data_IF_745358726564
#
_entry.id   IF_745358726564
#
_cell.length_a   1.000
_cell.length_b   1.000
_cell.length_c   1.000
_cell.angle_alpha   90.00
_cell.angle_beta   90.00
_cell.angle_gamma   90.00
#
_symmetry.space_group_name_H-M   'P 1'
#
loop_
_entity.id
_entity.type
_entity.pdbx_description
1 polymer ?
#
# COMPACT_ATOMS: atom_id res chain seq x y z
N UNK A 1 11.32 -1.21 32.67
CA UNK A 1 12.05 -1.36 31.65
C UNK A 1 11.78 -0.46 30.54
N UNK A 2 12.88 0.29 29.86
CA UNK A 2 12.68 0.21 28.13
C UNK A 2 12.31 -0.67 27.51
N UNK A 3 11.41 -0.73 26.71
CA UNK A 3 10.88 -1.91 25.66
C UNK A 3 12.08 -1.39 24.60
N UNK A 4 12.93 -2.73 24.03
CA UNK A 4 13.47 -2.41 23.32
C UNK A 4 12.98 -2.75 21.71
N UNK A 5 13.23 -2.23 20.57
CA UNK A 5 12.44 -2.69 19.39
C UNK A 5 12.83 -4.32 19.01
N UNK A 6 13.66 -4.66 19.04
CA UNK A 6 13.98 -5.85 19.12
C UNK A 6 13.23 -6.97 19.77
N UNK A 7 12.22 -6.45 20.95
CA UNK A 7 11.61 -6.84 21.93
C UNK A 7 10.04 -7.27 20.74
N UNK A 8 9.91 -6.77 20.01
CA UNK A 8 8.56 -7.11 19.30
C UNK A 8 8.58 -7.85 18.13
N UNK A 9 9.63 -8.69 17.50
CA UNK A 9 9.51 -9.09 16.52
C UNK A 9 10.96 -10.78 17.13
N UNK A 10 9.64 -11.52 16.79
CA UNK A 10 10.23 -12.89 16.43
C UNK A 10 10.85 -13.50 15.34
N UNK A 11 11.84 -13.39 14.88
CA UNK A 11 12.53 -14.36 14.32
C UNK A 11 12.50 -15.94 13.96
N UNK A 12 11.85 -16.22 13.15
CA UNK A 12 12.21 -17.65 12.64
C UNK A 12 12.85 -18.11 12.02
N UNK A 13 13.43 -19.57 11.95
CA UNK A 13 14.46 -20.26 11.49
C UNK A 13 14.64 -20.29 10.30
N UNK A 14 13.71 -19.88 9.04
CA UNK A 14 13.79 -19.45 7.84
C UNK A 14 14.39 -18.32 6.94
N UNK A 15 14.55 -17.19 8.10
CA UNK A 15 15.16 -15.95 8.10
C UNK A 15 16.30 -16.15 8.01
N UNK A 16 16.99 -17.47 8.62
CA UNK A 16 18.69 -18.12 8.41
C UNK A 16 19.48 -17.57 7.26
N UNK A 17 18.67 -17.93 5.95
CA UNK A 17 19.29 -17.76 4.76
C UNK A 17 19.05 -16.58 4.45
N UNK A 18 18.82 -15.63 4.76
CA UNK A 18 18.86 -13.99 4.16
C UNK A 18 20.01 -13.76 5.15
N UNK A 19 20.05 -14.16 6.71
CA UNK A 19 20.93 -13.68 7.92
C UNK A 19 22.36 -14.03 6.90
N UNK A 20 22.48 -15.10 6.81
CA UNK A 20 23.85 -16.21 6.01
C UNK A 20 23.87 -15.30 5.13
N UNK A 21 23.19 -15.01 4.06
CA UNK A 21 23.32 -14.09 2.68
C UNK A 21 24.26 -13.04 3.18
N UNK A 22 23.23 -11.51 4.23
CA UNK A 22 23.68 -10.95 4.21
C UNK A 22 25.17 -10.68 4.99
N UNK A 23 25.73 -11.50 6.39
CA UNK A 23 26.81 -11.73 6.78
C UNK A 23 28.26 -11.64 6.18
N UNK A 24 27.44 -12.83 4.77
CA UNK A 24 28.62 -13.42 3.81
C UNK A 24 29.06 -12.05 2.80
N UNK A 25 28.22 -10.60 2.83
CA UNK A 25 28.79 -9.36 2.09
C UNK A 25 29.50 -9.25 2.38
N UNK A 26 30.60 -8.33 1.47
CA UNK A 26 31.94 -8.04 1.67
C UNK A 26 32.04 -6.48 1.97
N UNK A 27 30.91 -5.53 1.38
CA UNK A 27 30.68 -4.35 1.10
C UNK A 27 29.21 -3.96 0.75
N UNK A 28 28.62 -2.50 0.51
CA UNK A 28 27.26 -2.57 0.49
C UNK A 28 27.19 -2.89 -0.97
N UNK A 29 28.09 -2.57 -2.21
CA UNK A 29 28.49 -2.47 -3.94
C UNK A 29 27.63 -4.06 -3.85
N UNK A 30 28.07 -5.41 -3.05
CA UNK A 30 27.93 -7.06 -3.51
C UNK A 30 26.23 -7.07 -2.71
N UNK A 31 25.63 -6.17 -2.38
CA UNK A 31 24.33 -6.71 -1.84
C UNK A 31 23.69 -6.89 -2.72
N UNK A 32 23.12 -7.95 -3.14
CA UNK A 32 21.54 -8.81 -3.86
C UNK A 32 20.81 -7.88 -3.32
N UNK A 33 20.29 -6.97 -4.71
CA UNK A 33 18.65 -6.35 -4.86
C UNK A 33 17.71 -6.91 -3.87
N UNK A 34 17.61 -6.92 -2.54
CA UNK A 34 15.95 -8.09 -1.86
C UNK A 34 15.17 -6.79 -2.01
N UNK A 35 14.06 -6.52 -2.26
CA UNK A 35 13.39 -5.56 -1.86
C UNK A 35 12.25 -5.97 -1.15
N UNK A 36 11.63 -5.14 0.00
CA UNK A 36 11.05 -5.72 0.68
C UNK A 36 9.69 -4.71 0.62
N UNK A 37 8.19 -4.75 0.59
CA UNK A 37 6.82 -4.85 -0.04
C UNK A 37 5.87 -4.65 1.49
N UNK A 38 5.25 -3.43 1.94
CA UNK A 38 4.50 -4.14 2.46
C UNK A 38 3.18 -3.30 2.55
N UNK A 39 2.22 -3.73 2.57
CA UNK A 39 0.33 -3.22 3.02
C UNK A 39 -0.12 -3.44 3.98
N UNK A 40 0.34 -2.46 5.01
CA UNK A 40 -0.24 -2.29 6.22
C UNK A 40 -1.15 -2.28 6.51
N UNK A 41 -2.54 -3.02 6.66
CA UNK A 41 -4.17 -2.86 7.01
C UNK A 41 -4.31 -2.06 8.16
N UNK A 42 -4.54 -0.50 7.17
CA UNK A 42 -4.83 0.74 8.00
C UNK A 42 -5.82 1.35 7.35
N UNK A 43 -6.58 2.39 8.29
CA UNK A 43 -7.50 3.39 7.79
C UNK A 43 -7.65 3.97 6.74
N UNK A 44 -5.86 4.35 6.59
CA UNK A 44 -5.32 4.57 4.94
C UNK A 44 -5.44 4.19 3.78
N UNK A 45 -6.65 2.93 3.40
CA UNK A 45 -6.03 1.95 2.03
C UNK A 45 -7.56 1.72 1.95
N UNK A 46 -8.16 2.73 0.90
CA UNK A 46 -9.09 2.92 -0.18
C UNK A 46 -9.71 1.60 -0.33
N UNK A 47 -10.55 0.96 -0.54
CA UNK A 47 -11.40 -0.12 -1.27
C UNK A 47 -10.46 -1.25 -0.26
N UNK A 48 -9.26 -1.01 0.32
CA UNK A 48 -8.26 -2.14 0.95
C UNK A 48 -7.56 -2.68 -0.27
N UNK A 49 -7.12 -1.87 -0.98
CA UNK A 49 -6.97 -2.30 -2.37
C UNK A 49 -4.98 -2.36 -1.60
N UNK A 50 -4.52 -2.03 -1.06
CA UNK A 50 -2.96 -2.38 -0.88
C UNK A 50 -3.02 -3.75 0.22
N UNK A 51 -4.11 -4.04 1.14
CA UNK A 51 -4.31 -5.23 1.91
C UNK A 51 -4.64 -6.40 0.86
N UNK A 52 -5.50 -6.28 0.22
CA UNK A 52 -6.04 -7.12 -1.12
C UNK A 52 -4.72 -7.83 -2.17
N UNK A 53 -3.88 -6.46 -2.76
CA UNK A 53 -2.90 -6.94 -3.22
C UNK A 53 -1.79 -7.91 -2.68
N UNK A 54 -1.28 -7.40 -1.54
CA UNK A 54 -0.66 -8.43 -0.36
C UNK A 54 -1.04 -9.72 -0.12
N UNK A 55 -2.85 -9.77 -0.02
CA UNK A 55 -3.87 -11.35 0.22
C UNK A 55 -3.73 -12.19 -1.03
N UNK A 56 -3.83 -11.00 -2.48
CA UNK A 56 -3.36 -11.80 -3.72
C UNK A 56 -1.95 -12.49 -3.56
N UNK A 57 -1.10 -11.63 -3.42
CA UNK A 57 0.31 -12.40 -3.53
C UNK A 57 0.42 -13.75 -2.69
N UNK A 58 -0.05 -13.34 -1.37
CA UNK A 58 0.08 -14.98 -0.42
C UNK A 58 -0.50 -16.09 -1.27
N UNK A 59 -2.25 -15.70 -1.81
CA UNK A 59 -2.75 -16.59 -2.42
C UNK A 59 -2.44 -17.38 -3.85
N UNK A 60 -1.05 -16.59 -4.15
CA UNK A 60 -0.75 -17.02 -5.80
C UNK A 60 1.09 -17.14 -5.47
N UNK A 61 1.46 -17.02 -4.46
CA UNK A 61 2.84 -17.33 -4.64
C UNK A 61 3.41 -17.85 -3.62
N UNK A 62 4.57 -19.08 -3.91
CA UNK A 62 5.09 -19.93 -2.74
C UNK A 62 5.57 -18.73 -1.97
N UNK A 63 5.05 -19.04 -0.75
CA UNK A 63 5.72 -18.35 0.92
C UNK A 63 6.33 -18.86 2.10
N UNK A 64 7.06 -18.18 2.76
CA UNK A 64 7.17 -18.89 4.43
C UNK A 64 6.93 -17.55 5.22
N UNK A 65 6.51 -17.30 6.46
CA UNK A 65 6.73 -16.77 7.31
C UNK A 65 7.80 -16.39 7.62
N UNK A 66 8.49 -15.39 8.10
CA UNK A 66 10.22 -15.61 8.52
C UNK A 66 10.41 -14.61 9.82
N UNK A 67 9.51 -13.70 10.12
CA UNK A 67 9.58 -13.14 11.00
C UNK A 67 7.58 -12.87 11.93
N UNK A 68 7.49 -12.69 12.92
CA UNK A 68 6.55 -12.18 13.77
C UNK A 68 6.40 -11.15 14.64
N UNK A 69 5.53 -10.41 14.33
CA UNK A 69 5.45 -9.25 15.29
C UNK A 69 4.43 -9.26 16.29
N UNK A 70 4.48 -9.25 17.32
CA UNK A 70 4.02 -9.08 18.88
C UNK A 70 2.17 -8.14 18.44
N UNK A 71 1.45 -8.62 17.81
CA UNK A 71 0.24 -7.87 17.15
C UNK A 71 -0.75 -7.11 18.63
N UNK A 72 0.12 -8.28 20.05
CA UNK A 72 -0.95 -7.85 21.29
C UNK A 72 -0.52 -7.04 21.66
N UNK A 73 0.41 -6.49 21.48
CA UNK A 73 1.28 -5.46 22.14
C UNK A 73 1.12 -4.18 20.97
N UNK A 74 0.97 -4.53 20.32
CA UNK A 74 0.31 -3.28 19.19
C UNK A 74 -0.24 -3.01 18.15
N UNK A 75 -2.07 -3.88 18.19
CA UNK A 75 -3.02 -4.10 17.87
C UNK A 75 -4.43 -3.70 19.31
N UNK A 76 -4.77 -1.92 18.82
CA UNK A 76 -6.30 -2.36 19.56
C UNK A 76 -7.35 -3.46 19.19
N UNK A 77 -7.37 -4.26 20.24
CA UNK A 77 -8.65 -5.30 19.37
C UNK A 77 -10.11 -4.52 20.11
N UNK A 78 -10.06 -3.57 20.27
CA UNK A 78 -11.40 -2.93 20.34
C UNK A 78 -11.30 -2.32 19.45
N UNK A 79 -10.63 -1.46 18.22
CA UNK A 79 -10.76 -0.29 17.74
C UNK A 79 -10.81 -1.37 16.31
N UNK A 80 -10.63 -2.45 16.27
CA UNK A 80 -10.11 -3.77 15.40
C UNK A 80 -10.67 -4.78 15.89
N UNK A 81 -11.94 -5.09 16.24
CA UNK A 81 -12.04 -5.84 16.62
C UNK A 81 -12.47 -7.48 15.88
N UNK A 82 -11.62 -8.45 15.89
CA UNK A 82 -11.05 -9.62 15.46
C UNK A 82 -12.68 -10.80 15.31
N UNK A 83 -12.40 -11.74 13.94
CA UNK A 83 -13.98 -12.14 14.00
C UNK A 83 -13.89 -13.11 14.77
N UNK A 84 -14.75 -14.10 15.26
CA UNK A 84 -15.03 -15.02 15.79
C UNK A 84 -15.98 -15.72 14.80
N UNK A 85 -15.57 -17.47 15.36
CA UNK A 85 -16.94 -18.07 14.35
C UNK A 85 -16.89 -19.25 15.60
N UNK A 86 -19.18 -18.65 15.64
CA UNK A 86 -19.78 -19.01 16.59
C UNK A 86 -20.52 -19.93 15.72
N UNK A 87 -20.44 -21.37 16.10
CA UNK A 87 -21.00 -22.74 15.46
C UNK A 87 -22.16 -23.06 16.32
N UNK A 88 -23.60 -22.79 15.94
CA UNK A 88 -24.97 -23.59 17.36
C UNK A 88 -24.52 -22.62 18.59
N UNK A 89 -24.07 -23.07 19.38
CA UNK A 89 -23.76 -23.11 21.07
C UNK A 89 -22.51 -22.95 21.23
N UNK A 90 -21.39 -22.73 20.21
CA UNK A 90 -20.14 -22.64 20.56
C UNK A 90 -18.85 -21.91 19.87
N UNK A 91 -18.14 -20.96 20.28
CA UNK A 91 -17.10 -20.48 19.84
C UNK A 91 -16.11 -21.96 19.20
N UNK A 92 -16.02 -21.40 17.72
CA UNK A 92 -14.92 -22.88 17.37
C UNK A 92 -13.57 -22.36 17.06
N UNK A 93 -13.68 -20.72 16.38
CA UNK A 93 -12.53 -20.33 15.69
C UNK A 93 -12.29 -18.61 16.37
N UNK A 94 -11.07 -18.53 16.21
CA UNK A 94 -10.70 -16.59 16.49
C UNK A 94 -9.56 -16.42 15.20
N UNK A 95 -10.26 -15.34 14.60
CA UNK A 95 -9.16 -14.94 13.46
C UNK A 95 -8.08 -13.59 14.18
N UNK A 96 -6.85 -14.06 14.72
CA UNK A 96 -6.10 -13.16 15.62
C UNK A 96 -5.26 -12.06 14.78
N UNK A 97 -5.37 -10.70 14.68
CA UNK A 97 -4.57 -10.15 14.25
C UNK A 97 -2.99 -9.87 13.95
N UNK A 98 -2.64 -10.01 12.64
CA UNK A 98 -1.48 -10.70 12.69
C UNK A 98 -0.25 -9.95 12.26
N UNK A 99 0.71 -9.41 12.21
CA UNK A 99 1.68 -8.80 11.53
C UNK A 99 2.91 -9.76 10.82
N UNK A 100 2.88 -10.01 10.03
CA UNK A 100 4.12 -11.22 9.62
C UNK A 100 4.85 -10.58 8.39
N UNK A 101 5.90 -11.01 8.50
CA UNK A 101 7.22 -10.93 7.41
C UNK A 101 7.20 -12.59 6.57
N UNK A 102 6.87 -12.08 5.04
CA UNK A 102 6.98 -13.60 4.38
C UNK A 102 8.32 -13.57 3.82
N UNK A 103 8.78 -14.37 3.49
CA UNK A 103 9.54 -14.53 2.35
C UNK A 103 8.55 -14.87 1.15
N UNK A 104 8.88 -14.47 0.16
CA UNK A 104 8.18 -14.87 -1.47
C UNK A 104 8.47 -14.93 -2.29
N UNK A 105 8.66 -16.27 -3.10
CA UNK A 105 9.02 -16.20 -4.45
C UNK A 105 7.99 -15.64 -6.23
N UNK A 106 8.45 -14.78 -6.56
CA UNK A 106 7.56 -14.66 -8.16
C UNK A 106 7.45 -15.37 -9.12
N UNK A 107 7.22 -15.32 -9.98
CA UNK A 107 6.99 -16.42 -10.90
C UNK A 107 8.19 -16.94 -11.65
N UNK A 108 9.33 -16.02 -11.79
CA UNK A 108 10.40 -16.00 -11.88
C UNK A 108 11.63 -16.96 -10.89
N UNK A 109 10.99 -17.06 -9.84
CA UNK A 109 12.01 -17.50 -8.96
C UNK A 109 12.70 -16.43 -8.20
N UNK A 110 12.49 -15.14 -8.45
CA UNK A 110 13.05 -14.17 -7.69
C UNK A 110 12.50 -14.13 -6.16
N UNK A 111 13.55 -14.15 -4.97
CA UNK A 111 12.88 -13.73 -4.00
C UNK A 111 12.96 -12.35 -3.56
N UNK A 112 11.76 -11.74 -2.76
CA UNK A 112 11.47 -10.71 -1.98
C UNK A 112 10.98 -11.04 -0.83
N UNK A 113 10.57 -9.58 -0.10
CA UNK A 113 10.31 -10.04 1.33
C UNK A 113 8.53 -9.14 1.28
N UNK A 114 7.27 -9.55 1.80
CA UNK A 114 6.14 -9.10 1.97
C UNK A 114 6.10 -8.77 3.56
N UNK A 115 6.11 -8.11 4.02
CA UNK A 115 5.40 -7.56 5.41
C UNK A 115 3.98 -6.94 5.67
N UNK A 116 3.05 -7.87 5.75
CA UNK A 116 1.50 -8.40 5.78
C UNK A 116 0.89 -8.35 6.80
N UNK A 117 0.05 -7.56 7.12
CA UNK A 117 -1.05 -7.71 8.66
C UNK A 117 -1.23 -6.14 9.09
N UNK A 118 -2.05 -5.95 9.77
CA UNK A 118 -2.70 -4.52 10.51
C UNK A 118 -1.28 -4.01 10.75
N UNK A 119 -1.90 -2.54 10.37
CA UNK A 119 -1.44 -1.53 10.71
C UNK A 119 -1.05 -1.60 12.48
N UNK A 120 -0.06 -1.13 13.09
CA UNK A 120 -0.19 -1.13 14.66
C UNK A 120 -0.81 0.61 14.69
N UNK A 121 -1.79 0.37 15.69
CA UNK A 121 -2.25 1.35 16.66
C UNK A 121 -1.70 2.08 17.56
N UNK A 122 -0.46 0.92 18.60
CA UNK A 122 0.10 1.84 19.50
C UNK A 122 1.87 1.05 19.08
N UNK A 123 2.64 1.96 19.72
CA UNK A 123 4.03 2.18 19.38
C UNK A 123 4.96 2.24 18.27
N UNK A 124 4.18 3.22 17.21
CA UNK A 124 4.83 3.14 16.20
C UNK A 124 6.33 3.58 15.78
N UNK A 125 7.25 4.36 16.49
CA UNK A 125 8.50 4.52 16.04
C UNK A 125 8.51 3.29 16.89
N UNK A 126 8.98 2.77 17.81
CA UNK A 126 9.19 1.07 18.11
C UNK A 126 9.02 -0.07 16.92
N UNK A 127 7.80 0.35 16.65
CA UNK A 127 8.01 -0.69 15.92
C UNK A 127 8.46 -0.53 13.99
N UNK A 128 8.65 0.53 13.75
CA UNK A 128 9.09 1.72 12.50
C UNK A 128 10.91 1.03 12.75
N UNK A 129 11.09 1.15 13.71
CA UNK A 129 12.59 0.73 14.69
C UNK A 129 13.18 -0.61 14.34
N UNK A 130 12.20 -1.51 14.78
CA UNK A 130 12.51 -2.87 14.93
C UNK A 130 12.35 -3.45 13.35
N UNK A 131 11.08 -2.92 12.20
CA UNK A 131 11.00 -3.11 10.21
C UNK A 131 12.98 -2.53 10.51
N UNK A 132 13.28 -1.27 10.38
CA UNK A 132 14.54 -0.80 9.94
C UNK A 132 15.42 -1.66 10.39
N UNK A 133 15.44 -2.79 11.77
CA UNK A 133 17.01 -3.17 12.13
C UNK A 133 16.39 -4.87 11.49
N UNK A 134 14.89 -5.15 10.68
CA UNK A 134 15.09 -6.76 10.44
C UNK A 134 15.66 -5.54 8.67
N UNK A 135 15.32 -4.55 7.95
CA UNK A 135 15.93 -3.97 6.71
C UNK A 135 17.20 -4.25 6.86
N UNK A 136 18.33 -3.78 7.55
CA UNK A 136 19.68 -4.04 7.49
C UNK A 136 20.13 -5.17 8.22
N UNK A 137 19.51 -5.96 8.75
CA UNK A 137 19.99 -7.78 9.26
C UNK A 137 19.49 -8.41 7.95
N UNK A 138 19.14 -8.32 6.96
CA UNK A 138 18.22 -9.07 6.02
C UNK A 138 19.47 -8.44 4.67
N UNK A 139 19.54 -7.84 4.46
CA UNK A 139 20.19 -7.15 4.04
C UNK A 139 19.10 -6.65 2.42
N UNK A 140 18.07 -5.73 3.15
CA UNK A 140 16.84 -4.79 2.16
C UNK A 140 18.19 -3.97 1.88
N UNK A 141 17.44 -3.75 0.22
CA UNK A 141 17.95 -2.93 -0.19
C UNK A 141 16.79 -1.53 -0.49
N UNK A 142 15.51 -2.18 -0.77
CA UNK A 142 14.82 -1.58 -1.23
C UNK A 142 13.74 -1.50 -0.75
N UNK A 143 12.75 -0.37 0.13
CA UNK A 143 10.97 -0.84 0.92
C UNK A 143 10.22 0.00 0.06
N UNK A 144 8.95 -0.58 -0.49
CA UNK A 144 7.65 -0.43 -1.19
C UNK A 144 6.55 -0.38 -0.32
N UNK A 145 5.92 0.52 -0.43
CA UNK A 145 4.34 0.66 0.15
C UNK A 145 3.69 1.01 -0.94
N UNK A 146 2.65 -0.22 -0.63
CA UNK A 146 1.06 0.27 -1.40
C UNK A 146 -0.12 0.44 -0.52
N UNK A 147 -0.68 1.25 -1.36
CA UNK A 147 -1.37 1.90 -0.46
C UNK A 147 -2.39 2.47 -1.71
N UNK A 148 -4.06 2.71 -1.13
CA UNK A 148 -4.92 3.37 -1.99
C UNK A 148 -5.63 4.10 -1.00
N UNK A 149 -5.55 5.54 -2.07
CA UNK A 149 -6.41 7.06 -1.69
C UNK A 149 -7.56 7.23 -2.30
N UNK A 150 -8.38 7.39 -1.47
CA UNK A 150 -9.86 7.70 -2.45
C UNK A 150 -9.86 9.37 -2.64
N UNK A 151 -10.08 9.49 -4.21
CA UNK A 151 -9.86 10.18 -5.16
C UNK A 151 -11.23 11.02 -5.37
N UNK A 152 -11.37 11.82 -6.03
CA UNK A 152 -12.76 12.73 -7.53
C UNK A 152 -12.07 11.97 -8.47
N UNK A 153 -12.08 10.88 -8.84
CA UNK A 153 -11.85 10.37 -9.67
C UNK A 153 -13.37 8.85 -10.08
N UNK A 154 -13.40 9.03 -11.87
CA UNK A 154 -14.76 8.03 -11.93
C UNK A 154 -13.51 6.60 -12.28
N UNK A 155 -14.93 5.46 -12.18
CA UNK A 155 -14.35 4.34 -12.20
C UNK A 155 -14.31 3.76 -14.04
N UNK A 156 -14.84 4.67 -14.66
CA UNK A 156 -14.60 4.56 -15.59
C UNK A 156 -13.25 5.12 -16.66
N UNK A 157 -12.27 5.44 -16.16
CA UNK A 157 -11.08 5.96 -16.40
C UNK A 157 -10.20 4.93 -15.73
N UNK A 158 -8.76 4.76 -16.23
CA UNK A 158 -7.61 4.00 -15.93
C UNK A 158 -7.21 4.71 -14.20
N UNK A 159 -7.39 3.48 -13.63
CA UNK A 159 -6.31 3.68 -12.01
C UNK A 159 -5.76 4.59 -12.30
N UNK A 160 -5.06 6.03 -11.40
CA UNK A 160 -4.27 6.80 -11.76
C UNK A 160 -3.42 6.50 -10.23
N UNK A 161 -1.65 6.63 -10.02
CA UNK A 161 -1.14 6.58 -8.78
C UNK A 161 -0.79 7.49 -8.46
N UNK A 162 -0.26 8.08 -7.26
CA UNK A 162 0.55 9.06 -6.37
C UNK A 162 1.63 8.47 -6.24
N UNK A 163 3.06 8.39 -6.50
CA UNK A 163 4.20 8.10 -6.38
C UNK A 163 4.99 8.50 -5.12
N UNK A 164 5.49 8.38 -4.35
CA UNK A 164 6.23 9.36 -3.37
C UNK A 164 7.82 8.50 -2.74
N UNK A 165 8.52 8.81 -2.22
CA UNK A 165 10.18 8.61 -2.64
C UNK A 165 11.04 8.97 -1.28
N UNK A 166 11.68 8.57 -0.39
CA UNK A 166 12.92 9.09 0.27
C UNK A 166 14.09 10.42 -0.23
N UNK A 167 13.88 9.67 -2.72
CA UNK A 167 14.88 10.26 -3.14
C UNK A 167 14.04 10.73 -4.29
N UNK A 168 13.88 12.04 -5.03
CA UNK A 168 12.86 11.53 -6.45
C UNK A 168 13.40 10.84 -7.61
N UNK A 169 14.97 10.51 -7.86
CA UNK A 169 15.60 10.03 -8.34
C UNK A 169 14.81 8.25 -8.68
N UNK A 170 14.11 7.70 -7.47
CA UNK A 170 13.39 6.65 -7.63
C UNK A 170 11.82 6.48 -7.91
N UNK A 171 11.54 7.53 -8.77
CA UNK A 171 10.67 7.48 -9.03
C UNK A 171 10.33 8.66 -10.24
N UNK A 172 11.27 8.90 -10.79
CA UNK A 172 11.50 9.97 -12.28
C UNK A 172 9.70 10.11 -13.42
N UNK A 173 9.60 8.91 -13.43
CA UNK A 173 8.78 8.48 -14.60
C UNK A 173 7.13 9.14 -13.90
N UNK A 174 7.04 8.99 -12.76
CA UNK A 174 5.96 9.67 -11.71
C UNK A 174 5.78 10.49 -12.04
N UNK A 175 4.75 11.77 -12.25
CA UNK A 175 4.58 12.99 -12.14
C UNK A 175 4.29 13.72 -11.09
N UNK A 176 4.57 14.97 -10.55
CA UNK A 176 4.53 15.44 -9.19
C UNK A 176 3.00 16.18 -9.57
N UNK A 177 1.93 15.69 -8.46
CA UNK A 177 0.97 16.32 -8.44
C UNK A 177 0.86 17.49 -7.67
N UNK A 178 1.41 17.06 -6.42
CA UNK A 178 1.03 18.10 -5.21
C UNK A 178 2.36 18.71 -4.64
N UNK A 179 2.02 20.45 -4.12
CA UNK A 179 3.22 20.84 -3.39
C UNK A 179 3.10 20.30 -2.01
N UNK A 180 3.36 21.02 -0.98
CA UNK A 180 3.69 21.09 0.47
C UNK A 180 1.98 20.55 1.22
N UNK A 181 1.51 19.67 1.67
CA UNK A 181 0.37 19.07 1.73
C UNK A 181 0.51 18.69 3.26
N UNK A 182 -0.31 18.86 4.33
CA UNK A 182 -0.41 18.42 5.76
C UNK A 182 -1.50 17.01 5.61
N UNK A 183 -0.59 16.08 5.49
CA UNK A 183 -1.91 14.73 5.87
C UNK A 183 -1.81 13.78 7.05
N UNK A 184 -2.61 13.10 7.74
CA UNK A 184 -2.50 12.17 9.01
C UNK A 184 -1.36 11.55 8.54
N UNK A 185 -0.91 11.27 9.88
CA UNK A 185 0.21 10.38 9.73
C UNK A 185 -0.13 9.12 9.67
N UNK A 186 0.53 7.53 8.90
CA UNK A 186 0.62 6.67 8.76
C UNK A 186 1.62 5.48 9.65
N UNK A 187 1.63 4.65 10.41
CA UNK A 187 2.78 3.94 10.25
C UNK A 187 3.81 3.32 8.78
N UNK A 188 3.42 3.41 7.46
CA UNK A 188 3.34 3.50 6.96
C UNK A 188 4.51 4.68 6.04
N UNK A 189 3.92 5.79 5.98
CA UNK A 189 4.59 6.88 5.98
C UNK A 189 5.76 7.62 6.93
N UNK A 190 5.42 7.13 8.08
CA UNK A 190 6.81 7.24 9.29
C UNK A 190 7.98 6.26 9.14
N UNK A 191 7.60 5.09 8.20
CA UNK A 191 8.39 4.09 7.84
C UNK A 191 9.17 5.04 6.74
N UNK A 192 9.03 4.66 5.84
CA UNK A 192 9.28 5.63 4.75
C UNK A 192 10.21 6.64 5.43
N UNK A 193 9.95 7.84 6.30
CA UNK A 193 10.85 8.75 6.47
C UNK A 193 11.69 8.17 7.40
N UNK A 194 11.63 7.88 8.18
CA UNK A 194 12.72 6.98 9.16
C UNK A 194 13.91 5.91 8.48
N UNK A 195 13.11 5.24 7.28
CA UNK A 195 14.17 4.64 6.17
C UNK A 195 14.95 5.65 5.27
N UNK A 196 14.47 6.97 5.09
CA UNK A 196 14.80 8.10 4.16
C UNK A 196 16.29 8.73 5.01
N UNK A 197 15.93 9.21 6.34
CA UNK A 197 16.80 9.43 7.67
C UNK A 197 17.84 8.76 7.67
N UNK A 198 17.69 7.10 7.55
CA UNK A 198 18.69 6.53 8.08
C UNK A 198 19.11 5.79 6.43
N UNK A 199 18.98 6.58 5.26
CA UNK A 199 19.81 6.27 4.09
C UNK A 199 19.45 5.25 3.02
N UNK A 200 18.35 4.47 3.59
CA UNK A 200 17.35 3.24 2.95
C UNK A 200 16.52 3.64 1.87
N UNK A 201 16.66 3.50 0.67
CA UNK A 201 15.63 3.71 -0.71
C UNK A 201 14.29 3.10 -0.16
N UNK A 202 13.61 4.13 0.25
CA UNK A 202 12.13 3.75 0.21
C UNK A 202 11.48 4.56 -0.78
N UNK A 203 10.23 3.94 -1.12
CA UNK A 203 9.26 4.76 -2.22
C UNK A 203 7.43 3.96 -1.62
N UNK A 204 7.01 4.67 -2.39
CA UNK A 204 5.38 3.85 -1.83
C UNK A 204 4.80 4.38 -3.40
N UNK A 205 3.73 3.68 -3.64
CA UNK A 205 2.49 4.05 -4.61
C UNK A 205 1.29 3.29 -4.18
N UNK A 206 0.60 4.77 -4.70
CA UNK A 206 -0.81 5.04 -3.83
C UNK A 206 -2.44 5.24 -5.08
N UNK A 207 -2.98 4.43 -5.35
CA UNK A 207 -3.73 4.01 -6.21
C UNK A 207 -4.52 4.96 -6.12
N UNK A 208 -5.33 6.10 -6.83
CA UNK A 208 -6.79 6.61 -6.87
C UNK A 208 -7.71 5.96 -6.73
N UNK A 209 -8.37 5.77 -5.88
CA UNK A 209 -10.01 4.77 -5.77
C UNK A 209 -11.02 5.82 -5.67
N UNK A 210 -12.17 5.76 -6.88
CA UNK A 210 -12.91 6.40 -6.44
C UNK A 210 -13.27 6.69 -5.48
N UNK A 211 -13.89 8.03 -4.83
CA UNK A 211 -14.42 7.98 -3.37
C UNK A 211 -15.84 7.52 -3.20
N UNK A 212 -16.79 7.10 -3.95
CA UNK A 212 -17.59 6.46 -3.52
C UNK A 212 -17.82 5.24 -3.54
N UNK A 213 -16.80 4.15 -4.46
CA UNK A 213 -15.99 3.05 -3.85
C UNK A 213 -15.18 2.39 -2.78
N UNK A 214 -14.59 4.06 -2.18
CA UNK A 214 -13.96 3.99 -1.02
C UNK A 214 -14.31 2.27 0.14
N UNK A 215 -15.14 2.56 -0.06
CA UNK A 215 -16.01 1.60 1.54
C UNK A 215 -15.90 -0.60 0.51
N UNK A 216 -16.10 -0.31 -0.58
CA UNK A 216 -16.73 -1.49 -1.78
C UNK A 216 -15.13 -1.83 -2.06
N UNK A 217 -15.15 -3.48 -2.47
CA UNK A 217 -13.79 -4.29 -3.37
C UNK A 217 -13.44 -3.49 -4.95
N UNK A 218 -12.37 -2.64 -4.71
CA UNK A 218 -12.27 -2.54 -6.22
C UNK A 218 -10.78 -2.78 -6.77
N UNK A 219 -11.24 -4.10 -7.34
CA UNK A 219 -9.97 -4.84 -8.17
C UNK A 219 -8.92 -4.53 -8.60
N UNK A 220 -9.66 -3.31 -9.58
CA UNK A 220 -8.67 -2.63 -10.17
C UNK A 220 -7.40 -1.30 -9.63
N UNK A 221 -7.44 -1.09 -8.73
CA UNK A 221 -6.92 -0.34 -7.91
C UNK A 221 -5.61 -1.93 -7.46
N UNK A 222 -5.87 -2.84 -6.73
CA UNK A 222 -4.80 -3.89 -6.66
C UNK A 222 -3.95 -4.73 -7.64
N UNK A 223 -4.64 -4.23 -8.71
CA UNK A 223 -3.76 -4.75 -9.99
C UNK A 223 -3.16 -3.51 -10.42
N UNK A 224 -3.45 -2.46 -10.39
CA UNK A 224 -2.74 -1.27 -10.93
C UNK A 224 -1.41 -1.07 -9.65
N UNK A 225 -1.95 -1.40 -8.48
CA UNK A 225 -0.20 -1.81 -7.48
C UNK A 225 0.19 -2.77 -8.14
N UNK A 226 -0.42 -3.53 -8.31
CA UNK A 226 0.66 -4.78 -8.42
C UNK A 226 1.49 -4.27 -9.75
N UNK A 227 0.61 -4.05 -11.03
CA UNK A 227 1.29 -3.78 -12.20
C UNK A 227 2.61 -2.55 -12.00
N UNK A 228 2.59 -1.67 -11.31
CA UNK A 228 3.27 -0.68 -10.91
C UNK A 228 4.42 -1.45 -9.87
N UNK A 229 4.20 -1.99 -8.94
CA UNK A 229 5.39 -2.75 -8.32
C UNK A 229 6.07 -3.59 -9.11
N UNK A 230 5.91 -4.48 -10.35
CA UNK A 230 6.45 -4.95 -11.19
C UNK A 230 7.27 -4.04 -11.93
N UNK A 231 6.91 -2.82 -12.51
CA UNK A 231 7.59 -1.83 -12.79
C UNK A 231 8.81 -1.80 -12.10
N UNK A 232 8.72 -1.07 -10.68
CA UNK A 232 9.31 -0.22 -10.07
C UNK A 232 10.45 -1.16 -9.63
N UNK A 233 10.14 -2.86 -9.40
CA UNK A 233 11.47 -3.65 -9.02
C UNK A 233 11.57 -4.43 -10.18
N UNK A 234 11.33 -4.99 -11.15
CA UNK A 234 11.17 -5.94 -11.88
C UNK A 234 10.86 -7.07 -11.60
N UNK A 235 10.18 -7.55 -10.58
CA UNK A 235 9.20 -8.90 -9.73
C UNK A 235 8.68 -8.93 -11.24
N UNK A 236 8.16 -10.64 -11.44
CA UNK A 236 7.02 -11.06 -12.14
C UNK A 236 5.59 -12.08 -11.14
N UNK A 237 4.55 -10.84 -11.58
CA UNK A 237 3.71 -11.16 -10.30
C UNK A 237 2.66 -11.53 -11.12
N UNK A 238 1.91 -12.69 -10.66
CA UNK A 238 0.65 -13.10 -11.08
C UNK A 238 -0.82 -12.14 -11.05
N UNK A 239 -0.97 -11.53 -11.82
CA UNK A 239 -2.43 -10.67 -11.88
C UNK A 239 -3.09 -10.82 -13.03
N UNK A 240 -3.57 -11.85 -13.44
CA UNK A 240 -4.63 -12.43 -14.67
C UNK A 240 -5.90 -12.47 -13.86
N UNK A 241 -5.60 -13.56 -12.66
CA UNK A 241 -7.07 -13.31 -11.59
C UNK A 241 -7.41 -11.68 -11.49
N UNK A 242 -6.85 -11.03 -10.94
CA UNK A 242 -6.84 -9.85 -10.76
C UNK A 242 -8.01 -8.82 -11.64
N UNK A 243 -7.07 -9.02 -13.06
CA UNK A 243 -7.40 -8.38 -14.11
C UNK A 243 -8.75 -8.95 -14.92
N UNK A 244 -9.08 -10.35 -14.73
CA UNK A 244 -10.86 -10.50 -14.45
C UNK A 244 -11.47 -10.42 -13.48
N UNK A 245 -11.48 -10.11 -12.05
CA UNK A 245 -12.11 -9.84 -11.43
C UNK A 245 -12.17 -8.03 -11.83
N UNK A 246 -11.37 -7.44 -11.92
CA UNK A 246 -11.81 -6.24 -12.52
C UNK A 246 -12.33 -5.70 -13.79
N UNK A 247 -12.62 -6.30 -14.17
CA UNK A 247 -13.33 -6.42 -15.58
C UNK A 247 -15.07 -7.13 -15.01
N UNK A 248 -14.95 -7.59 -14.56
CA UNK A 248 -16.53 -8.19 -13.61
C UNK A 248 -16.67 -7.09 -12.80
N UNK A 249 -16.07 -6.57 -12.09
CA UNK A 249 -16.42 -5.72 -11.00
C UNK A 249 -16.61 -4.31 -11.89
N UNK A 250 -16.16 -4.21 -12.94
CA UNK A 250 -16.41 -2.82 -13.25
C UNK A 250 -17.76 -3.10 -14.42
N UNK A 251 -18.12 -4.08 -14.52
CA UNK A 251 -19.68 -4.18 -15.04
C UNK A 251 -20.93 -4.26 -13.87
N UNK A 252 -20.59 -5.01 -12.95
CA UNK A 252 -21.28 -4.69 -11.88
C UNK A 252 -21.43 -3.44 -11.34
N UNK A 253 -20.49 -2.21 -11.41
CA UNK A 253 -20.55 -0.86 -11.27
C UNK A 253 -21.48 -0.73 -12.04
N UNK A 254 -21.46 -0.56 -13.16
CA UNK A 254 -21.94 0.63 -14.12
C UNK A 254 -23.63 -0.24 -14.12
N UNK A 255 -23.16 -1.49 -13.99
CA UNK A 255 -25.32 -1.92 -13.58
C UNK A 255 -25.76 -1.04 -12.72
N UNK A 256 -24.84 -1.19 -11.48
CA UNK A 256 -25.68 -0.90 -10.18
C UNK A 256 -25.70 1.06 -10.51
N UNK A 257 -25.35 2.22 -10.75
CA UNK A 257 -24.83 3.45 -11.27
C UNK A 257 -26.19 4.02 -12.37
N UNK A 258 -26.08 2.96 -13.41
CA UNK A 258 -27.23 3.18 -14.76
C UNK A 258 -28.19 3.22 -14.53
N UNK A 259 -29.23 2.95 -13.10
CA UNK A 259 -30.77 2.98 -13.13
C UNK A 259 -30.85 4.33 -12.04
N UNK A 260 -29.92 5.21 -11.97
CA UNK A 260 -30.15 6.74 -10.98
C UNK A 260 -29.09 7.39 -12.05
N UNK A 261 -30.01 8.25 -12.54
CA UNK A 261 -29.59 9.83 -13.81
C UNK A 261 -28.69 10.72 -13.05
N UNK A 262 -29.13 10.86 -11.62
CA UNK A 262 -28.10 11.24 -10.81
C UNK A 262 -26.53 10.81 -10.46
N UNK A 263 -26.57 9.59 -10.31
CA UNK A 263 -25.21 8.77 -10.04
C UNK A 263 -24.48 9.15 -11.27
N UNK A 264 -25.56 8.84 -12.50
CA UNK A 264 -25.00 8.84 -13.85
C UNK A 264 -24.18 10.36 -14.35
N UNK A 265 -24.97 11.68 -13.87
CA UNK A 265 -24.71 12.86 -14.12
C UNK A 265 -22.91 13.19 -12.92
N UNK A 266 -23.27 12.93 -11.86
CA UNK A 266 -21.60 12.58 -10.66
C UNK A 266 -20.78 12.35 -11.82
N UNK A 267 -20.73 10.74 -12.36
CA UNK A 267 -20.07 10.13 -12.78
C UNK A 267 -19.27 10.60 -13.99
N UNK A 268 -20.22 11.10 -14.94
CA UNK A 268 -19.98 12.13 -16.25
C UNK A 268 -19.59 13.41 -15.95
N UNK A 269 -19.20 14.10 -14.80
CA UNK A 269 -18.72 15.04 -14.33
C UNK A 269 -17.40 14.73 -13.77
N UNK A 270 -17.01 13.80 -13.18
CA UNK A 270 -15.78 13.28 -13.04
C UNK A 270 -15.04 12.59 -13.75
N UNK A 271 -15.43 12.33 -14.98
CA UNK A 271 -14.87 12.17 -16.16
C UNK A 271 -14.62 13.14 -17.52
N UNK A 272 -15.22 14.45 -17.04
CA UNK A 272 -14.71 15.80 -17.74
C UNK A 272 -13.62 16.12 -16.97
N UNK A 273 -13.48 16.21 -16.21
CA UNK A 273 -12.45 16.59 -14.75
C UNK A 273 -11.58 15.65 -14.99
N UNK A 274 -11.56 14.71 -14.70
CA UNK A 274 -10.11 13.38 -15.35
C UNK A 274 -9.58 13.44 -17.00
N UNK A 275 -10.74 13.50 -17.63
CA UNK A 275 -10.19 14.03 -19.50
C UNK A 275 -9.83 15.35 -19.06
N UNK A 276 -10.10 16.46 -18.71
CA UNK A 276 -9.46 17.71 -19.07
C UNK A 276 -8.08 17.86 -18.08
N UNK A 277 -8.12 17.06 -17.47
CA UNK A 277 -6.50 17.35 -16.16
C UNK A 277 -5.63 16.27 -17.40
N UNK A 278 -5.93 15.11 -17.81
CA UNK A 278 -5.06 14.55 -18.59
C UNK A 278 -5.20 14.91 -20.03
N UNK A 279 -5.42 15.92 -20.70
CA UNK A 279 -5.10 16.18 -21.58
C UNK A 279 -4.28 17.78 -21.64
N UNK A 280 -4.63 18.43 -20.42
CA UNK A 280 -3.41 19.25 -19.94
C UNK A 280 -2.19 18.80 -20.07
N UNK A 281 -1.96 17.76 -19.49
CA UNK A 281 -0.64 17.30 -18.95
C UNK A 281 -0.10 17.18 -20.51
N UNK A 282 -0.72 16.55 -21.36
CA UNK A 282 -0.06 15.96 -22.39
C UNK A 282 -0.01 17.27 -23.47
N UNK A 283 -1.04 18.13 -22.99
CA UNK A 283 -0.41 19.25 -23.93
C UNK A 283 0.81 19.97 -23.32
N UNK A 284 0.88 20.16 -22.10
CA UNK A 284 2.29 20.19 -21.05
C UNK A 284 3.11 19.56 -21.52
N UNK A 285 3.43 18.85 -21.99
CA UNK A 285 4.58 17.61 -22.49
C UNK A 285 5.12 18.11 -23.86
N UNK A 286 4.16 18.57 -24.47
CA UNK A 286 4.41 19.27 -25.87
C UNK A 286 4.94 20.71 -25.62
N UNK A 287 4.68 21.47 -24.55
CA UNK A 287 4.81 22.98 -24.58
C UNK A 287 5.30 23.13 -23.46
N UNK A 288 6.44 23.22 -22.84
CA UNK A 288 7.10 23.25 -21.63
C UNK A 288 6.40 24.37 -20.88
N UNK A 289 5.93 24.01 -19.42
CA UNK A 289 5.27 25.52 -18.67
C UNK A 289 3.67 25.74 -19.54
N UNK A 290 3.13 25.18 -18.06
CA UNK A 290 1.34 25.70 -18.47
C UNK A 290 0.47 25.30 -17.03
N UNK A 291 0.13 25.81 -16.23
CA UNK A 291 -0.39 25.97 -15.54
C UNK A 291 -1.76 24.76 -15.30
N UNK A 292 -1.43 23.89 -14.36
CA UNK A 292 -2.61 22.97 -13.97
C UNK A 292 -3.40 23.67 -13.36
N UNK A 293 -4.80 22.51 -13.02
CA UNK A 293 -5.41 23.82 -11.75
C UNK A 293 -5.28 23.83 -10.48
N UNK A 294 -5.28 24.82 -9.77
CA UNK A 294 -4.48 24.87 -8.60
C UNK A 294 -4.51 23.48 -7.71
N UNK A 295 -3.52 23.47 -6.74
CA UNK A 295 -2.93 22.23 -6.13
C UNK A 295 -4.04 22.44 -4.85
N UNK A 296 -4.32 23.51 -4.47
CA UNK A 296 -5.53 24.35 -3.12
C UNK A 296 -6.38 23.68 -3.57
N UNK A 297 -7.06 23.24 -4.48
CA UNK A 297 -8.64 22.29 -4.70
C UNK A 297 -8.85 21.43 -4.41
N UNK A 298 -7.84 20.60 -5.00
CA UNK A 298 -7.93 18.88 -4.79
C UNK A 298 -7.05 18.91 -3.74
N UNK A 299 -6.34 19.72 -3.17
CA UNK A 299 -5.69 19.09 -1.75
C UNK A 299 -6.66 19.57 -0.79
N UNK A 300 -7.39 20.27 -0.44
CA UNK A 300 -8.82 20.75 0.14
C UNK A 300 -9.84 19.74 0.16
N UNK A 301 -10.20 19.36 -0.88
CA UNK A 301 -10.91 17.82 -0.94
C UNK A 301 -10.27 16.63 -0.61
N UNK A 302 -8.81 16.43 -0.82
CA UNK A 302 -8.47 15.26 0.01
C UNK A 302 -8.55 15.45 1.32
N UNK A 303 -7.96 16.70 2.11
CA UNK A 303 -7.79 17.07 3.58
C UNK A 303 -8.81 17.29 4.05
N UNK A 304 -10.39 17.41 3.46
CA UNK A 304 -11.45 17.01 3.81
C UNK A 304 -12.07 15.73 3.82
N UNK A 305 -11.38 14.79 3.02
CA UNK A 305 -11.62 13.39 3.22
C UNK A 305 -11.30 13.00 4.05
N UNK A 306 -9.71 13.17 4.66
CA UNK A 306 -8.81 12.77 5.62
C UNK A 306 -9.92 12.70 7.24
N UNK A 307 -9.96 14.11 7.19
CA UNK A 307 -10.61 14.90 8.14
C UNK A 307 -11.99 14.55 8.85
N UNK A 308 -12.52 14.04 7.38
CA UNK A 308 -14.08 13.46 7.93
C UNK A 308 -13.38 11.97 8.18
N UNK A 309 -12.79 11.10 7.54
CA UNK A 309 -12.13 9.42 8.22
C UNK A 309 -12.12 9.96 9.72
N UNK A 310 -11.19 10.70 10.25
CA UNK A 310 -10.99 11.25 11.55
C UNK A 310 -12.21 11.31 12.75
N UNK A 311 -13.60 12.29 11.76
CA UNK A 311 -14.60 12.14 12.92
C UNK A 311 -15.53 11.31 12.66
N UNK A 312 -15.27 10.69 12.12
CA UNK A 312 -16.63 9.62 12.38
C UNK A 312 -16.03 8.36 12.89
N UNK A 313 -14.90 8.32 13.93
CA UNK A 313 -14.21 7.42 14.92
C UNK A 313 -14.35 8.23 16.54
N UNK A 314 -14.98 9.35 16.57
CA UNK A 314 -15.79 9.77 17.68
C UNK A 314 -17.13 9.50 17.93
#
# INVERSE_FOLDING_TARGET
>A
MAHRPEDLVELLPEAQRFLAREAAVGGPEERAGLVLVHDLAGDFDAARAGTLAGAHLLAGLPHEVIARFDADSLVDYRAHRPRMTFNSDRYEAFAAPEILLHAVEDDAGKQFLLLHGAEPDFAWERFVAAVAGLVERLGVTTVIALQAIPMPVPHTRPVTVTAHATRRQLIEQYPVYWGEMRIPGSVSALLELRLGEAGVDALGVAAHVPHYLAQATYPAASLTLLEHLEGLTGLHLPTETLREAAQTNRTEIDEQIAPSPENTAVVAALEQQYDAFTAAREGTDLLSGGEVPSAEEIGAEFERFLADQDRRRD
#
